data_IF_462243939884
#
_entry.id   IF_462243939884
#
_cell.length_a   1.000
_cell.length_b   1.000
_cell.length_c   1.000
_cell.angle_alpha   90.00
_cell.angle_beta   90.00
_cell.angle_gamma   90.00
#
_symmetry.space_group_name_H-M   'P 1'
#
loop_
_entity.id
_entity.type
_entity.pdbx_description
1 polymer ?
#
# COMPACT_ATOMS: atom_id res chain seq x y z
N UNK A 1 -2.34 -10.04 13.74
CA UNK A 1 -2.18 -8.07 13.86
C UNK A 1 -2.37 -7.25 14.79
N UNK A 2 -2.07 -7.56 16.21
CA UNK A 2 -3.13 -6.99 17.42
C UNK A 2 -2.07 -5.77 17.80
N UNK A 3 -0.72 -6.13 17.81
CA UNK A 3 0.26 -5.09 17.93
C UNK A 3 0.20 -3.62 17.66
N UNK A 4 -0.49 -3.35 16.80
CA UNK A 4 -0.54 -1.58 16.01
C UNK A 4 -1.61 -0.98 16.90
N UNK A 5 -2.35 -1.72 16.80
CA UNK A 5 -3.63 -1.16 17.78
C UNK A 5 -3.40 -0.81 19.19
N UNK A 6 -2.83 -1.49 19.58
CA UNK A 6 -2.35 -1.45 21.33
C UNK A 6 -1.52 0.04 21.45
N UNK A 7 0.12 0.04 20.68
CA UNK A 7 0.54 1.27 20.65
C UNK A 7 -0.29 2.94 20.56
N UNK A 8 -1.39 2.34 19.60
CA UNK A 8 -2.29 3.40 19.02
C UNK A 8 -3.34 3.42 20.58
N UNK A 9 -3.81 2.61 20.75
CA UNK A 9 -4.56 3.53 22.23
C UNK A 9 -4.02 3.56 23.37
N UNK A 10 -2.86 3.52 23.57
CA UNK A 10 -1.56 3.41 24.85
C UNK A 10 -1.27 5.18 24.65
N UNK A 11 -1.30 5.44 23.34
CA UNK A 11 -0.78 7.16 23.13
C UNK A 11 -1.92 7.75 23.46
N UNK A 12 -3.15 7.77 22.84
CA UNK A 12 -4.40 8.19 23.16
C UNK A 12 -5.02 8.10 24.45
N UNK A 13 -4.31 6.97 25.56
CA UNK A 13 -4.61 7.46 26.94
C UNK A 13 -3.98 8.13 27.48
N UNK A 14 -2.46 8.55 27.30
CA UNK A 14 -1.93 9.28 27.36
C UNK A 14 -1.95 10.92 27.28
N UNK A 15 -3.43 11.06 26.47
CA UNK A 15 -3.70 12.38 26.10
C UNK A 15 -5.34 12.82 27.12
N UNK A 16 -5.46 11.81 27.95
CA UNK A 16 -6.64 11.66 28.38
C UNK A 16 -6.08 11.53 29.89
N UNK A 17 -5.24 11.85 30.35
CA UNK A 17 -4.92 12.26 31.93
C UNK A 17 -4.89 13.56 32.47
N UNK A 18 -6.10 13.74 33.42
CA UNK A 18 -6.91 14.87 33.65
C UNK A 18 -5.18 15.45 34.43
N UNK A 19 -4.91 16.68 34.49
CA UNK A 19 -3.60 17.43 34.97
C UNK A 19 -3.88 17.35 36.68
N UNK A 20 -2.88 16.51 36.98
CA UNK A 20 -2.69 16.14 38.60
C UNK A 20 -2.71 17.37 39.62
N UNK A 21 -3.77 17.40 40.46
CA UNK A 21 -3.47 18.37 40.95
C UNK A 21 -2.43 18.37 41.99
N UNK A 22 -1.42 19.28 41.63
CA UNK A 22 -0.19 19.43 42.00
C UNK A 22 -0.95 20.19 42.98
N UNK A 23 -0.80 19.10 44.60
CA UNK A 23 -1.24 19.85 45.66
C UNK A 23 0.52 20.65 46.19
N UNK A 24 0.00 21.80 45.78
CA UNK A 24 1.37 22.91 46.29
C UNK A 24 0.59 23.70 46.91
N UNK A 25 1.28 23.43 48.58
CA UNK A 25 0.73 24.30 49.67
C UNK A 25 1.08 25.51 49.55
N UNK A 26 0.40 26.62 49.75
CA UNK A 26 0.49 27.66 50.21
C UNK A 26 1.87 28.71 50.16
N UNK A 27 1.54 29.77 49.12
CA UNK A 27 2.03 30.77 49.10
C UNK A 27 1.80 31.97 47.78
N UNK A 28 0.41 31.48 47.52
CA UNK A 28 -0.04 32.18 46.42
C UNK A 28 -0.27 34.22 46.69
N UNK A 29 0.85 34.76 46.15
CA UNK A 29 0.91 35.92 45.69
C UNK A 29 -0.31 35.86 44.92
N UNK A 30 -1.72 36.32 45.07
CA UNK A 30 -2.31 36.69 43.66
C UNK A 30 -2.02 37.76 42.98
N UNK A 31 -1.40 37.16 42.09
CA UNK A 31 -1.00 38.57 40.88
C UNK A 31 -2.67 38.22 40.13
N UNK A 32 -2.96 39.30 39.54
CA UNK A 32 -4.84 39.10 39.24
C UNK A 32 -3.81 39.47 37.60
N UNK A 33 -3.01 38.95 37.29
CA UNK A 33 -2.71 39.12 35.60
C UNK A 33 -2.32 37.55 35.54
N UNK A 34 -2.27 36.59 36.24
CA UNK A 34 -1.63 35.49 36.12
C UNK A 34 -3.12 34.80 35.58
N UNK A 35 -4.38 35.07 35.80
CA UNK A 35 -5.35 34.59 35.18
C UNK A 35 -5.79 34.97 33.41
N UNK A 36 -5.25 36.41 33.73
CA UNK A 36 -5.42 37.33 32.25
C UNK A 36 -4.48 36.04 31.11
N UNK A 37 -3.17 35.59 31.68
CA UNK A 37 -2.33 35.13 30.87
C UNK A 37 -3.01 33.74 30.63
N UNK A 38 -3.04 32.98 31.60
CA UNK A 38 -4.09 31.46 31.19
C UNK A 38 -5.48 31.96 30.10
N UNK A 39 -6.01 33.08 30.37
CA UNK A 39 -7.49 33.01 29.44
C UNK A 39 -6.43 33.80 28.08
N UNK A 40 -5.40 34.37 27.76
CA UNK A 40 -4.93 34.36 26.80
C UNK A 40 -4.06 33.34 25.88
N UNK A 41 -3.30 32.30 26.95
CA UNK A 41 -2.76 31.04 26.35
C UNK A 41 -4.23 30.31 25.65
N UNK A 42 -5.21 29.74 26.66
CA UNK A 42 -6.36 28.97 25.87
C UNK A 42 -6.58 29.55 24.47
N UNK A 43 -7.11 30.82 24.76
CA UNK A 43 -7.60 31.57 23.24
C UNK A 43 -6.59 31.47 22.18
N UNK A 44 -5.12 31.63 22.42
CA UNK A 44 -4.34 31.57 21.72
C UNK A 44 -4.34 29.94 21.14
N UNK A 45 -4.65 28.81 22.08
CA UNK A 45 -4.30 27.82 21.35
C UNK A 45 -5.91 27.37 20.65
N UNK A 46 -6.73 27.65 21.32
CA UNK A 46 -8.40 27.66 21.04
C UNK A 46 -8.14 27.90 19.13
N UNK A 47 -7.67 29.04 18.86
CA UNK A 47 -7.17 29.32 17.58
C UNK A 47 -6.23 28.52 16.25
N UNK A 48 -4.87 28.15 17.11
CA UNK A 48 -3.61 27.89 16.58
C UNK A 48 -3.91 26.39 16.00
N UNK A 49 -4.74 25.48 16.77
CA UNK A 49 -4.79 24.20 17.39
C UNK A 49 -5.71 23.59 15.61
N UNK A 50 -7.04 24.79 15.42
CA UNK A 50 -7.72 24.17 14.70
C UNK A 50 -6.71 24.10 13.06
N UNK A 51 -6.41 25.72 13.29
CA UNK A 51 -5.65 26.30 12.09
C UNK A 51 -4.27 25.49 11.73
N UNK A 52 -3.42 24.97 12.37
CA UNK A 52 -2.34 23.62 12.57
C UNK A 52 -2.63 22.38 11.83
N UNK A 53 -4.08 21.88 12.37
CA UNK A 53 -4.34 20.56 11.76
C UNK A 53 -4.93 20.73 10.43
N UNK A 54 -5.95 21.82 10.11
CA UNK A 54 -6.06 22.24 8.75
C UNK A 54 -4.97 22.34 7.90
N UNK A 55 -3.64 23.27 7.81
CA UNK A 55 -2.56 23.46 7.21
C UNK A 55 -2.20 21.72 7.39
N UNK A 56 -1.49 20.90 8.47
CA UNK A 56 -0.87 19.28 8.44
C UNK A 56 -2.46 18.45 7.39
N UNK A 57 -3.33 18.67 7.72
CA UNK A 57 -4.43 17.97 7.18
C UNK A 57 -4.34 18.22 5.11
N UNK A 58 -4.43 19.76 4.49
CA UNK A 58 -4.23 19.82 3.95
C UNK A 58 -2.82 19.99 3.11
N UNK A 59 -1.89 19.72 3.40
CA UNK A 59 -0.46 18.99 2.76
C UNK A 59 -0.45 17.81 3.09
N UNK A 60 -0.96 16.76 3.73
CA UNK A 60 -1.20 15.50 3.61
C UNK A 60 -1.73 15.18 2.22
N UNK A 61 -2.93 15.80 2.65
CA UNK A 61 -3.95 15.92 1.07
C UNK A 61 -3.48 16.43 -0.01
N UNK A 62 -2.31 17.06 0.01
CA UNK A 62 -2.01 17.31 -1.24
C UNK A 62 -0.89 16.74 -1.61
N UNK A 63 0.16 16.10 -0.73
CA UNK A 63 1.79 15.35 -1.26
C UNK A 63 0.89 13.63 -1.00
N UNK A 64 0.00 13.39 -0.27
CA UNK A 64 -0.27 11.89 -0.73
C UNK A 64 -1.04 11.25 -1.85
N UNK A 65 -1.41 11.97 -2.32
CA UNK A 65 -1.39 11.64 -4.54
C UNK A 65 -0.25 11.27 -4.67
N UNK A 66 0.85 11.94 -4.46
CA UNK A 66 2.13 11.99 -5.58
C UNK A 66 2.55 10.56 -4.31
N UNK A 67 2.92 10.47 -3.43
CA UNK A 67 3.48 9.77 -2.63
C UNK A 67 2.84 8.07 -2.92
N UNK A 68 1.33 7.89 -2.79
CA UNK A 68 0.68 6.80 -3.20
C UNK A 68 1.20 6.36 -4.90
N UNK A 69 1.18 7.79 -5.68
CA UNK A 69 1.88 7.09 -7.00
C UNK A 69 2.88 6.43 -7.16
N UNK A 70 4.25 7.05 -6.41
CA UNK A 70 5.32 6.67 -6.48
C UNK A 70 5.57 5.48 -5.79
N UNK A 71 5.20 5.29 -4.77
CA UNK A 71 5.21 4.08 -3.62
C UNK A 71 4.40 2.85 -4.61
N UNK A 72 3.15 3.22 -4.91
CA UNK A 72 2.55 2.25 -5.84
C UNK A 72 2.78 1.59 -7.34
N UNK A 73 3.76 2.48 -7.63
CA UNK A 73 4.48 1.81 -9.22
C UNK A 73 5.70 1.28 -9.32
N UNK A 74 6.58 1.27 -7.71
CA UNK A 74 7.43 0.65 -7.95
C UNK A 74 7.54 -0.78 -7.26
N UNK A 75 6.30 -0.58 -6.17
CA UNK A 75 5.89 -1.82 -5.74
C UNK A 75 4.99 -2.63 -6.83
N UNK A 76 4.56 -2.15 -7.90
CA UNK A 76 4.02 -2.95 -8.77
C UNK A 76 4.81 -4.06 -9.36
N UNK A 77 6.26 -3.03 -9.76
CA UNK A 77 7.18 -3.37 -10.52
C UNK A 77 8.07 -4.62 -10.05
N UNK A 78 8.71 -4.10 -8.72
CA UNK A 78 8.96 -5.53 -7.95
C UNK A 78 8.21 -6.50 -7.57
N UNK A 79 6.71 -6.45 -7.54
CA UNK A 79 5.62 -7.36 -7.10
C UNK A 79 5.53 -8.36 -9.09
N UNK A 80 5.34 -7.69 -9.91
CA UNK A 80 5.56 -8.38 -11.11
C UNK A 80 7.14 -8.77 -11.36
N UNK A 81 7.99 -8.43 -10.53
CA UNK A 81 9.29 -9.30 -11.06
C UNK A 81 9.84 -10.55 -10.35
N UNK A 82 9.26 -10.60 -9.02
CA UNK A 82 8.90 -11.65 -8.15
C UNK A 82 8.06 -12.76 -9.02
N UNK A 83 6.79 -12.56 -9.27
CA UNK A 83 5.87 -13.64 -9.81
C UNK A 83 6.31 -14.32 -11.07
N UNK A 84 7.24 -13.39 -12.00
CA UNK A 84 7.74 -13.43 -13.44
C UNK A 84 8.53 -14.04 -12.70
N UNK A 85 9.70 -14.60 -12.22
CA UNK A 85 10.56 -14.93 -11.62
C UNK A 85 10.31 -16.61 -10.62
N UNK A 86 9.15 -16.83 -10.18
CA UNK A 86 8.37 -17.75 -9.47
C UNK A 86 8.11 -18.35 -10.81
N UNK A 87 7.42 -17.88 -11.41
CA UNK A 87 6.95 -18.98 -12.46
C UNK A 87 7.53 -19.42 -13.97
N UNK A 88 9.22 -18.43 -13.75
CA UNK A 88 9.80 -19.22 -14.38
C UNK A 88 10.46 -20.60 -14.45
N UNK A 89 10.27 -20.26 -12.80
CA UNK A 89 10.87 -21.43 -12.08
C UNK A 89 10.09 -22.70 -11.55
N UNK A 90 8.82 -22.36 -11.67
CA UNK A 90 7.88 -23.08 -11.83
C UNK A 90 6.87 -24.19 -12.82
N UNK A 91 7.54 -23.23 -14.40
CA UNK A 91 7.02 -23.88 -15.36
C UNK A 91 8.10 -25.11 -15.73
N UNK A 92 7.80 -26.13 -16.31
CA UNK A 92 8.87 -26.92 -16.99
C UNK A 92 9.06 -26.54 -18.18
N UNK A 93 10.19 -26.32 -18.80
CA UNK A 93 10.66 -25.85 -20.53
C UNK A 93 11.16 -24.31 -19.65
N UNK A 94 10.36 -23.66 -18.92
CA UNK A 94 10.81 -22.51 -18.95
C UNK A 94 11.91 -21.96 -18.09
N UNK A 95 12.59 -20.91 -18.53
CA UNK A 95 14.10 -20.51 -17.94
C UNK A 95 14.27 -19.20 -18.32
N UNK A 96 14.81 -18.54 -17.54
CA UNK A 96 15.13 -16.84 -17.80
C UNK A 96 16.40 -16.89 -18.66
N UNK A 97 16.18 -15.94 -19.27
CA UNK A 97 16.94 -15.87 -20.89
C UNK A 97 17.12 -16.72 -21.94
N UNK A 98 15.99 -17.77 -21.87
CA UNK A 98 15.61 -18.45 -22.83
C UNK A 98 14.22 -18.01 -23.62
N UNK A 99 14.29 -17.92 -24.80
CA UNK A 99 13.22 -17.30 -25.79
C UNK A 99 12.21 -18.79 -25.55
N UNK A 100 10.84 -18.18 -24.76
CA UNK A 100 9.94 -18.92 -24.70
C UNK A 100 9.00 -19.06 -26.18
N UNK A 101 8.62 -21.00 -26.23
CA UNK A 101 7.44 -20.89 -27.06
C UNK A 101 6.29 -20.41 -26.68
N UNK A 102 5.36 -20.38 -27.10
CA UNK A 102 4.10 -20.04 -26.88
C UNK A 102 3.03 -20.30 -25.99
N UNK A 103 3.13 -22.07 -26.25
CA UNK A 103 2.22 -22.76 -24.77
C UNK A 103 3.17 -22.86 -23.16
N UNK A 104 4.58 -22.09 -23.26
CA UNK A 104 5.48 -22.10 -22.73
C UNK A 104 5.04 -21.11 -22.08
N UNK A 105 5.04 -19.70 -22.36
CA UNK A 105 5.04 -18.42 -22.16
C UNK A 105 3.46 -18.46 -21.92
N UNK A 106 2.49 -18.49 -22.30
CA UNK A 106 0.92 -19.01 -21.58
C UNK A 106 0.51 -19.87 -20.48
N UNK A 107 1.69 -20.52 -20.49
CA UNK A 107 1.52 -21.39 -18.78
C UNK A 107 2.72 -20.65 -17.68
N UNK A 108 3.71 -19.78 -18.36
CA UNK A 108 4.62 -19.23 -17.22
C UNK A 108 3.57 -17.69 -16.78
N UNK A 109 2.57 -16.77 -17.96
CA UNK A 109 1.80 -16.11 -17.43
C UNK A 109 0.38 -16.53 -16.65
N UNK A 110 -0.20 -17.44 -17.02
CA UNK A 110 -1.36 -18.10 -16.22
C UNK A 110 -0.49 -18.57 -14.13
N UNK A 111 0.18 -18.96 -14.58
CA UNK A 111 1.03 -19.17 -12.53
C UNK A 111 1.68 -17.89 -12.23
N UNK A 112 2.44 -17.05 -12.91
CA UNK A 112 2.59 -15.70 -12.57
C UNK A 112 1.17 -14.97 -11.94
N UNK A 113 -0.08 -15.10 -12.61
CA UNK A 113 -1.43 -13.88 -12.49
C UNK A 113 -1.92 -15.01 -11.13
N UNK A 114 -1.64 -16.56 -11.06
CA UNK A 114 -2.44 -17.28 -10.12
C UNK A 114 -1.57 -16.90 -8.94
N UNK A 115 -0.52 -16.93 -9.27
CA UNK A 115 0.52 -16.83 -7.57
C UNK A 115 0.39 -15.17 -7.01
N UNK A 116 0.31 -14.06 -7.81
CA UNK A 116 -0.21 -12.70 -7.64
C UNK A 116 -1.52 -12.88 -6.58
N UNK A 117 -2.27 -13.51 -7.42
CA UNK A 117 -3.43 -13.87 -6.78
C UNK A 117 -4.14 -14.25 -5.44
N UNK A 118 -2.98 -15.30 -5.48
CA UNK A 118 -3.23 -15.68 -4.19
C UNK A 118 -2.18 -15.39 -2.94
N UNK A 119 -1.23 -14.56 -3.60
CA UNK A 119 -0.48 -13.81 -2.28
C UNK A 119 -0.45 -12.37 -2.49
N UNK A 120 -0.30 -11.51 -3.45
CA UNK A 120 -0.56 -10.32 -3.23
C UNK A 120 -1.81 -9.72 -3.23
N UNK A 121 -1.52 -8.86 -1.76
CA UNK A 121 -2.72 -7.56 -1.85
C UNK A 121 -3.67 -7.34 -2.85
N UNK A 122 -5.28 -7.15 -2.84
CA UNK A 122 -5.56 -6.39 -3.81
C UNK A 122 -5.71 -5.22 -4.09
N UNK A 123 -4.81 -4.40 -3.22
CA UNK A 123 -5.07 -3.22 -3.86
C UNK A 123 -3.69 -2.88 -4.45
N UNK A 124 -2.74 -3.78 -4.97
CA UNK A 124 -1.34 -4.12 -5.42
C UNK A 124 -1.95 -4.23 -6.85
N UNK A 125 -2.43 -5.19 -6.74
CA UNK A 125 -3.47 -5.84 -8.11
C UNK A 125 -4.15 -5.31 -8.81
N UNK A 126 -4.83 -4.20 -8.18
CA UNK A 126 -5.39 -2.90 -8.73
C UNK A 126 -4.82 -1.89 -9.08
N UNK A 127 -3.41 -1.87 -8.68
CA UNK A 127 -2.90 -0.36 -9.22
C UNK A 127 -2.04 -0.70 -10.15
N UNK A 128 -2.35 -2.92 -10.24
CA UNK A 128 -1.55 -3.05 -11.70
C UNK A 128 -2.65 -3.18 -12.91
N UNK A 129 -3.68 -2.30 -12.65
CA UNK A 129 -4.77 -2.65 -13.65
C UNK A 129 -5.32 -4.52 -13.82
N UNK A 130 -5.60 -5.13 -12.45
CA UNK A 130 -5.76 -5.83 -12.56
C UNK A 130 -5.41 -7.21 -12.66
N UNK A 131 -5.82 -8.07 -12.69
CA UNK A 131 -5.17 -9.69 -13.03
C UNK A 131 -4.94 -9.61 -15.02
N UNK A 132 -5.69 -8.05 -15.77
CA UNK A 132 -5.05 -8.66 -17.03
C UNK A 132 -4.26 -7.83 -17.03
N UNK A 133 -4.43 -6.46 -16.70
CA UNK A 133 -3.24 -5.66 -16.65
C UNK A 133 -1.93 -5.95 -15.93
N UNK A 134 -1.78 -7.18 -15.18
CA UNK A 134 -1.08 -8.15 -14.26
C UNK A 134 0.18 -9.02 -15.62
N UNK A 135 -1.47 -9.42 -16.04
CA UNK A 135 -1.15 -10.49 -17.20
C UNK A 135 -0.20 -9.62 -18.26
N UNK A 136 -1.07 -8.70 -18.82
CA UNK A 136 -0.14 -8.27 -20.05
C UNK A 136 1.33 -7.27 -19.16
N UNK A 137 1.69 -7.15 -18.40
CA UNK A 137 3.19 -6.23 -17.70
C UNK A 137 3.99 -8.11 -17.59
N UNK A 138 3.46 -9.22 -17.13
CA UNK A 138 4.45 -10.42 -17.39
C UNK A 138 4.46 -10.23 -18.48
N UNK A 139 3.94 -10.51 -19.75
CA UNK A 139 3.96 -11.18 -20.96
C UNK A 139 5.31 -9.80 -21.47
N UNK A 140 4.96 -8.90 -21.28
CA UNK A 140 6.06 -7.54 -22.20
C UNK A 140 6.91 -8.01 -21.19
N UNK A 141 7.51 -8.81 -20.04
CA UNK A 141 8.66 -8.96 -19.84
C UNK A 141 9.27 -10.34 -19.84
N UNK A 142 8.77 -11.07 -20.48
CA UNK A 142 8.96 -12.40 -21.03
C UNK A 142 9.58 -12.46 -22.52
N UNK A 143 10.65 -12.91 -22.47
CA UNK A 143 11.78 -13.20 -23.81
C UNK A 143 10.51 -14.47 -24.21
N UNK A 144 9.66 -14.03 -25.16
CA UNK A 144 9.22 -15.33 -26.78
C UNK A 144 9.35 -15.17 -27.40
N UNK A 145 8.82 -16.05 -28.25
CA UNK A 145 9.12 -16.34 -30.05
C UNK A 145 8.21 -15.43 -30.69
N UNK A 146 8.74 -14.85 -31.93
CA UNK A 146 8.37 -14.10 -32.74
C UNK A 146 6.89 -14.16 -33.52
N UNK A 147 6.26 -15.19 -33.12
CA UNK A 147 5.12 -15.81 -33.22
C UNK A 147 3.63 -15.48 -32.13
N UNK A 148 4.69 -14.89 -30.86
CA UNK A 148 3.77 -14.82 -29.85
C UNK A 148 3.18 -13.56 -29.74
N UNK A 149 1.49 -13.93 -29.43
CA UNK A 149 1.05 -12.53 -29.84
C UNK A 149 -0.26 -12.04 -28.31
N UNK A 150 -0.95 -11.52 -28.18
CA UNK A 150 -1.51 -11.66 -26.90
C UNK A 150 -3.09 -12.54 -27.34
N UNK A 151 -2.95 -12.57 -28.65
CA UNK A 151 -4.18 -13.43 -28.67
C UNK A 151 -3.96 -14.85 -28.67
N UNK A 152 -2.65 -15.46 -29.06
CA UNK A 152 -2.27 -16.74 -28.63
C UNK A 152 -1.78 -17.14 -27.59
N UNK A 153 -1.03 -16.17 -26.95
CA UNK A 153 -0.39 -16.70 -25.27
C UNK A 153 -0.84 -15.48 -24.42
N UNK A 154 -1.54 -14.69 -24.26
CA UNK A 154 -2.44 -13.94 -22.91
C UNK A 154 -3.46 -13.90 -23.01
N UNK A 155 -4.45 -14.46 -23.59
CA UNK A 155 -5.68 -15.11 -24.19
C UNK A 155 -6.01 -16.00 -23.49
N UNK A 156 -5.51 -17.04 -23.89
CA UNK A 156 -5.27 -18.16 -22.96
C UNK A 156 -4.71 -18.51 -21.99
N UNK A 157 -3.88 -17.58 -21.24
CA UNK A 157 -3.41 -17.52 -19.95
C UNK A 157 -4.34 -17.09 -19.26
N UNK A 158 -5.01 -15.93 -19.12
CA UNK A 158 -6.29 -15.37 -18.30
C UNK A 158 -7.41 -16.20 -18.90
N UNK A 159 -7.56 -17.72 -19.62
CA UNK A 159 -9.09 -18.18 -19.42
C UNK A 159 -8.34 -19.52 -18.59
N UNK A 160 -7.50 -19.65 -18.80
CA UNK A 160 -6.67 -20.87 -17.28
C UNK A 160 -6.78 -20.33 -16.16
N UNK A 161 -6.12 -18.81 -15.74
CA UNK A 161 -6.57 -18.31 -14.62
C UNK A 161 -8.28 -18.43 -14.11
N UNK A 162 -9.27 -17.60 -15.00
CA UNK A 162 -10.54 -17.92 -14.97
C UNK A 162 -11.00 -18.98 -14.35
N UNK A 163 -10.33 -20.33 -14.88
CA UNK A 163 -11.21 -21.69 -14.77
C UNK A 163 -10.28 -22.15 -13.59
N UNK A 164 -9.26 -22.19 -13.12
CA UNK A 164 -8.99 -22.10 -12.23
C UNK A 164 -9.67 -21.72 -10.92
N UNK A 165 -10.05 -19.98 -10.92
CA UNK A 165 -10.65 -19.68 -10.40
C UNK A 165 -12.47 -20.08 -9.64
N UNK A 166 -12.66 -20.23 -10.73
CA UNK A 166 -13.95 -21.07 -10.68
C UNK A 166 -14.37 -22.62 -10.13
N UNK A 167 -13.04 -23.21 -9.99
CA UNK A 167 -13.16 -24.96 -9.16
C UNK A 167 -12.72 -24.26 -7.99
N UNK A 168 -12.29 -23.56 -6.89
CA UNK A 168 -12.19 -23.15 -6.36
C UNK A 168 -13.07 -22.57 -5.02
#
# INVERSE_FOLDING_TARGET
MPRTLTLAATALACLTLPPGTALAADAAVILPWGDWLVALAQTLQAVLAPMLIALVTGLIARFAPLLGYVVSRGMVEGMVARVTDYALNAVADAAKGRVLTVPVGSAVIAAAVQRAADEVPGFVIRAAGGLPGLAERVFRRLDLEEGATAANTLAPALDAVGRAARRR
#
